data_IF_083271633959
#
_entry.id   IF_083271633959
#
_cell.length_a   1.000
_cell.length_b   1.000
_cell.length_c   1.000
_cell.angle_alpha   90.00
_cell.angle_beta   90.00
_cell.angle_gamma   90.00
#
_symmetry.space_group_name_H-M   'P 1'
#
loop_
_entity.id
_entity.type
_entity.pdbx_description
1 polymer ?
#
# COMPACT_ATOMS: atom_id res chain seq x y z
N UNK A 1 -2.18 3.48 -29.92
CA UNK A 1 -1.67 4.08 -28.89
C UNK A 1 -0.30 5.05 -28.52
N UNK A 2 -0.41 6.09 -28.43
CA UNK A 2 1.08 7.22 -28.42
C UNK A 2 1.27 6.90 -26.81
N UNK A 3 2.66 7.31 -26.80
CA UNK A 3 3.69 7.37 -25.49
C UNK A 3 3.12 7.64 -23.94
N UNK A 4 2.31 8.42 -24.55
CA UNK A 4 1.85 9.40 -23.12
C UNK A 4 -0.06 8.97 -22.83
N UNK A 5 -0.66 8.34 -23.79
CA UNK A 5 -1.60 7.31 -23.09
C UNK A 5 -1.11 6.28 -23.02
N UNK A 6 -0.32 5.46 -22.99
CA UNK A 6 0.06 4.69 -22.17
C UNK A 6 0.79 4.79 -20.87
N UNK A 7 1.65 6.08 -20.79
CA UNK A 7 2.16 6.53 -19.27
C UNK A 7 0.58 7.01 -18.54
N UNK A 8 -0.45 7.48 -19.12
CA UNK A 8 -1.52 7.98 -18.41
C UNK A 8 -2.22 6.11 -17.95
N UNK A 9 -2.30 5.41 -18.90
CA UNK A 9 -2.60 3.78 -17.86
C UNK A 9 -1.99 3.54 -17.37
N UNK A 10 -0.84 3.53 -16.77
CA UNK A 10 0.11 3.16 -16.17
C UNK A 10 -0.02 3.74 -14.83
N UNK A 11 -0.16 5.11 -14.58
CA UNK A 11 -0.52 5.95 -14.16
C UNK A 11 -1.85 5.74 -13.38
N UNK A 12 -2.57 5.51 -14.26
CA UNK A 12 -4.06 5.11 -13.39
C UNK A 12 -4.05 3.48 -12.59
N UNK A 13 -3.18 2.64 -13.05
CA UNK A 13 -3.23 1.28 -12.63
C UNK A 13 -2.78 1.40 -11.48
N UNK A 14 -1.44 2.13 -11.04
CA UNK A 14 -0.52 2.08 -10.46
C UNK A 14 -1.37 2.91 -8.91
N UNK A 15 -2.89 4.30 -9.10
CA UNK A 15 -2.88 4.30 -8.43
C UNK A 15 -4.23 4.28 -7.90
N UNK A 16 -4.62 3.05 -8.69
CA UNK A 16 -6.02 2.08 -8.11
C UNK A 16 -5.08 0.87 -7.59
N UNK A 17 -3.83 0.42 -7.50
CA UNK A 17 -3.12 -0.34 -6.59
C UNK A 17 -2.84 0.13 -4.73
N UNK A 18 -2.32 1.80 -5.18
CA UNK A 18 -2.37 2.42 -3.73
C UNK A 18 -3.16 2.13 -3.16
N UNK A 19 -4.83 2.74 -3.90
CA UNK A 19 -5.55 2.64 -3.54
C UNK A 19 -5.72 1.30 -2.25
N UNK A 20 -5.64 0.25 -2.91
CA UNK A 20 -5.52 -1.30 -2.41
C UNK A 20 -4.70 -1.06 -0.94
N UNK A 21 -3.38 -1.00 -1.32
CA UNK A 21 -2.69 -0.82 -0.09
C UNK A 21 -2.85 0.00 0.95
N UNK A 22 -3.21 1.37 0.74
CA UNK A 22 -3.54 1.89 1.50
C UNK A 22 -4.80 0.99 2.80
N UNK A 23 -5.87 1.14 2.12
CA UNK A 23 -7.21 0.41 3.21
C UNK A 23 -6.31 -1.03 3.29
N UNK A 24 -5.83 -1.49 2.76
CA UNK A 24 -5.08 -2.88 3.43
C UNK A 24 -3.90 -2.49 4.37
N UNK A 25 -3.09 -1.49 4.39
CA UNK A 25 -2.35 -0.91 5.46
C UNK A 25 -3.08 -0.31 6.99
N UNK A 26 -4.78 0.37 6.86
CA UNK A 26 -5.30 0.75 7.45
C UNK A 26 -6.02 -0.59 8.17
N UNK A 27 -6.59 -1.65 7.34
CA UNK A 27 -7.12 -1.98 7.96
C UNK A 27 -6.34 -3.13 9.02
N UNK A 28 -5.52 -3.67 8.36
CA UNK A 28 -3.84 -4.27 9.44
C UNK A 28 -3.97 -3.36 10.46
N UNK A 29 -3.74 -2.18 10.67
CA UNK A 29 -2.74 -1.27 11.77
C UNK A 29 -4.03 -1.18 12.62
N UNK A 30 -5.47 -1.39 12.30
CA UNK A 30 -6.53 -1.08 13.19
C UNK A 30 -6.76 -3.12 13.99
N UNK A 31 -6.85 -3.85 12.98
CA UNK A 31 -6.26 -5.14 13.89
C UNK A 31 -5.20 -5.53 14.61
N UNK A 32 -3.89 -4.65 14.30
CA UNK A 32 -3.16 -4.93 15.25
C UNK A 32 -3.30 -4.25 16.10
N UNK A 33 -3.91 -3.05 16.23
CA UNK A 33 -4.43 -2.37 17.71
C UNK A 33 -5.47 -2.66 17.89
N UNK A 34 -6.40 -3.51 17.70
CA UNK A 34 -7.89 -4.45 18.35
C UNK A 34 -7.55 -4.70 19.87
N UNK A 35 -8.56 -4.29 20.87
CA UNK A 35 -8.28 -5.11 22.14
C UNK A 35 -8.51 -6.74 22.45
N UNK A 36 -9.48 -7.05 21.16
CA UNK A 36 -10.13 -8.45 20.83
C UNK A 36 -8.38 -9.03 20.24
N UNK A 37 -7.34 -8.38 19.80
CA UNK A 37 -6.02 -8.74 19.44
C UNK A 37 -4.82 -9.28 20.39
N UNK A 38 -5.19 -8.49 21.10
CA UNK A 38 -4.61 -8.68 22.46
C UNK A 38 -4.36 -9.91 23.08
N UNK A 39 -2.71 -10.70 22.93
CA UNK A 39 -2.62 -12.01 22.91
C UNK A 39 -3.24 -12.26 24.32
N UNK A 40 -4.20 -13.75 24.18
CA UNK A 40 -4.53 -13.82 25.69
C UNK A 40 -4.00 -15.08 26.06
N UNK A 41 -2.62 -15.36 25.39
CA UNK A 41 -1.59 -16.48 25.64
C UNK A 41 -0.55 -15.89 25.22
N UNK A 42 0.50 -16.82 25.33
CA UNK A 42 2.04 -16.70 24.82
C UNK A 42 2.27 -17.28 23.50
N UNK A 43 0.97 -18.02 22.98
CA UNK A 43 0.97 -18.50 21.56
C UNK A 43 0.28 -17.73 20.39
N UNK A 44 -0.46 -16.36 21.29
CA UNK A 44 -1.60 -16.05 19.96
C UNK A 44 -0.12 -14.58 19.65
N UNK A 45 -0.45 -14.77 18.18
CA UNK A 45 0.45 -13.74 17.34
C UNK A 45 -0.14 -13.08 16.60
N UNK A 46 -2.12 -12.81 16.72
CA UNK A 46 -2.64 -11.87 15.89
C UNK A 46 -2.51 -10.81 15.68
N UNK A 47 -2.10 -9.66 16.83
CA UNK A 47 -1.81 -8.54 16.87
C UNK A 47 -0.48 -8.21 16.52
N UNK A 48 0.18 -9.16 16.56
CA UNK A 48 1.85 -9.20 15.83
C UNK A 48 2.48 -9.54 14.41
N UNK A 49 1.33 -10.80 14.20
CA UNK A 49 1.38 -10.80 12.48
C UNK A 49 0.63 -9.56 11.74
N UNK A 50 -0.39 -9.02 12.44
CA UNK A 50 -1.31 -7.82 11.81
C UNK A 50 -0.39 -6.82 11.71
N UNK A 51 0.41 -6.47 12.83
CA UNK A 51 1.50 -4.99 12.58
C UNK A 51 2.56 -5.57 11.87
N UNK A 52 3.08 -6.64 11.18
CA UNK A 52 4.22 -7.61 10.20
C UNK A 52 3.41 -6.94 8.78
N UNK A 53 1.63 -7.46 8.91
CA UNK A 53 1.66 -7.74 7.19
C UNK A 53 1.38 -5.86 7.09
N UNK A 54 0.66 -4.88 8.07
CA UNK A 54 0.49 -3.55 8.35
C UNK A 54 1.82 -2.62 7.51
N UNK A 55 3.10 -3.29 8.59
CA UNK A 55 4.13 -2.27 7.94
C UNK A 55 4.81 -2.95 6.50
N UNK A 56 4.48 -4.16 6.21
CA UNK A 56 5.16 -4.46 4.68
C UNK A 56 3.61 -3.83 3.99
N UNK A 57 2.57 -3.37 4.21
CA UNK A 57 1.71 -2.85 3.64
C UNK A 57 1.90 -1.23 3.18
N UNK A 58 2.38 -0.73 4.23
CA UNK A 58 2.47 1.00 4.54
C UNK A 58 3.79 0.51 2.94
N UNK A 59 5.00 0.04 3.39
CA UNK A 59 6.41 -0.13 2.98
C UNK A 59 5.41 -0.19 0.95
N UNK A 60 4.87 -0.41 0.72
CA UNK A 60 4.27 -1.11 -0.61
C UNK A 60 3.35 0.28 -1.00
N UNK A 61 2.65 1.15 0.26
CA UNK A 61 2.58 2.30 -0.29
C UNK A 61 3.40 3.56 -0.38
N UNK A 62 4.44 3.55 0.41
CA UNK A 62 5.75 4.34 -0.31
C UNK A 62 6.21 4.03 -1.59
N UNK A 63 6.56 3.04 -2.41
CA UNK A 63 7.03 2.32 -3.03
C UNK A 63 6.34 3.13 -4.69
N UNK A 64 5.07 2.59 -3.98
CA UNK A 64 4.01 3.17 -5.54
C UNK A 64 3.91 4.62 -5.79
N UNK A 65 3.46 5.64 -4.66
CA UNK A 65 3.54 6.68 -4.12
C UNK A 65 4.75 7.58 -4.87
N UNK A 66 6.16 7.13 -5.18
CA UNK A 66 7.50 6.96 -5.67
C UNK A 66 7.11 6.85 -7.27
N UNK A 67 6.54 5.52 -7.74
CA UNK A 67 6.31 5.41 -8.83
C UNK A 67 5.66 6.05 -9.65
N UNK A 68 4.37 6.36 -9.04
CA UNK A 68 3.85 7.69 -9.46
C UNK A 68 4.20 8.82 -9.94
N UNK A 69 5.53 9.04 -9.10
CA UNK A 69 5.74 10.34 -9.49
C UNK A 69 7.04 10.86 -10.61
N UNK A 70 7.70 9.19 -10.20
CA UNK A 70 8.67 9.14 -11.57
C UNK A 70 7.70 9.09 -13.01
N UNK A 71 6.52 8.47 -12.83
CA UNK A 71 6.00 8.32 -14.46
C UNK A 71 5.00 9.70 -14.43
N UNK A 72 4.72 10.41 -13.52
CA UNK A 72 3.97 11.96 -13.70
C UNK A 72 5.31 12.94 -14.35
N UNK A 73 6.53 12.89 -13.90
CA UNK A 73 7.69 13.50 -14.20
C UNK A 73 8.00 13.02 -15.25
N UNK A 74 7.95 11.44 -15.64
CA UNK A 74 8.31 11.09 -17.52
C UNK A 74 6.98 11.24 -18.72
N UNK A 75 6.36 12.12 -18.44
CA UNK A 75 5.00 12.16 -19.03
C UNK A 75 5.39 13.80 -18.78
N UNK A 76 5.69 14.47 -18.00
CA UNK A 76 5.92 15.94 -18.42
C UNK A 76 6.91 16.37 -19.40
N UNK A 77 8.02 15.25 -19.33
CA UNK A 77 9.33 15.36 -20.47
C UNK A 77 8.87 14.71 -21.79
N UNK A 78 7.80 14.09 -22.17
CA UNK A 78 7.51 13.22 -23.07
C UNK A 78 6.45 14.11 -24.27
#
# INVERSE_FOLDING_TARGET
MNKTALIDKIIKALRSELETYVRAANSSHEEATAEENRAENKYDTRGLEASYLATGQANKVMELEEAIGAFEDLKAKS
#
